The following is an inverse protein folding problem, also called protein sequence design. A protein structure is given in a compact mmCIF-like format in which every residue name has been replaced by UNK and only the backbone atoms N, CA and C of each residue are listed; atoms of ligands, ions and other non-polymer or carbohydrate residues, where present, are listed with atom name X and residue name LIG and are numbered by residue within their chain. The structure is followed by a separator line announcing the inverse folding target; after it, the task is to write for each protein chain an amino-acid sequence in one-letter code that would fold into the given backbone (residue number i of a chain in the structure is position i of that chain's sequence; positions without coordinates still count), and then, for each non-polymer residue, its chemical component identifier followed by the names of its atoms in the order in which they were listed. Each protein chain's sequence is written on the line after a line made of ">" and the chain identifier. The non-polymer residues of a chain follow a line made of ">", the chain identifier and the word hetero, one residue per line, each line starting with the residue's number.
data_IF_795841051275
#
_entry.id   IF_795841051275
#
_cell.length_a   1.000
_cell.length_b   1.000
_cell.length_c   1.000
_cell.angle_alpha   90.00
_cell.angle_beta   90.00
_cell.angle_gamma   90.00
#
_symmetry.space_group_name_H-M   'P 1'
#
loop_
_entity.id
_entity.type
_entity.pdbx_description
1 polymer ?
#
# COMPACT_ATOMS: atom_id res chain seq x y z
N UNK A 1 -21.99 1.51 -6.30
CA UNK A 1 -21.14 1.54 -5.16
C UNK A 1 -20.87 3.54 -5.95
N UNK A 2 -20.74 4.31 -4.79
CA UNK A 2 -20.79 5.31 -4.89
C UNK A 2 -19.55 5.97 -6.07
N UNK A 3 -19.22 6.86 -6.94
CA UNK A 3 -18.48 6.53 -7.74
C UNK A 3 -17.00 7.26 -7.43
N UNK A 4 -17.36 8.07 -6.12
CA UNK A 4 -16.46 8.87 -4.95
C UNK A 4 -15.52 7.09 -4.33
N UNK A 5 -15.72 6.64 -3.57
CA UNK A 5 -15.48 5.92 -3.26
C UNK A 5 -14.21 4.74 -4.19
N UNK A 6 -14.89 4.34 -5.17
CA UNK A 6 -14.18 4.11 -6.82
C UNK A 6 -13.03 4.48 -6.67
N UNK A 7 -13.09 6.04 -6.96
CA UNK A 7 -11.80 6.94 -6.99
C UNK A 7 -10.84 6.98 -6.01
N UNK A 8 -11.62 6.87 -4.89
CA UNK A 8 -10.54 6.76 -3.71
C UNK A 8 -9.82 5.48 -3.38
N UNK A 9 -10.61 4.42 -3.45
CA UNK A 9 -10.26 3.07 -3.56
C UNK A 9 -8.77 2.94 -4.87
N UNK A 10 -9.14 3.22 -6.08
CA UNK A 10 -8.23 3.21 -6.83
C UNK A 10 -6.50 4.10 -6.50
N UNK A 11 -6.89 5.36 -6.20
CA UNK A 11 -6.38 6.08 -5.68
C UNK A 11 -5.00 5.87 -4.77
N UNK A 12 -5.92 4.90 -3.77
CA UNK A 12 -5.25 4.04 -2.52
C UNK A 12 -4.16 3.29 -3.31
N UNK A 13 -5.11 2.31 -4.26
CA UNK A 13 -4.40 1.32 -4.21
C UNK A 13 -2.79 1.84 -5.47
N UNK A 14 -3.10 2.79 -6.40
CA UNK A 14 -2.27 3.61 -6.74
C UNK A 14 -0.87 3.46 -6.26
N UNK A 15 -1.26 4.64 -5.13
CA UNK A 15 -0.38 4.77 -4.11
C UNK A 15 0.48 3.78 -3.57
N UNK A 16 -0.41 2.96 -2.92
CA UNK A 16 0.39 2.14 -2.73
C UNK A 16 1.34 0.99 -3.45
N UNK A 17 0.63 0.73 -4.54
CA UNK A 17 1.64 0.03 -5.64
C UNK A 17 3.08 1.00 -5.88
N UNK A 18 2.63 2.70 -5.99
CA UNK A 18 3.48 3.34 -5.95
C UNK A 18 4.97 3.08 -4.51
N UNK A 19 4.64 3.17 -3.86
CA UNK A 19 5.26 3.14 -2.73
C UNK A 19 6.02 1.80 -2.66
N UNK A 20 5.60 0.41 -3.03
CA UNK A 20 5.60 -0.68 -3.16
C UNK A 20 6.94 -0.83 -4.14
N UNK A 21 6.91 -0.43 -5.08
CA UNK A 21 7.80 -0.13 -6.55
C UNK A 21 9.27 1.15 -5.70
N UNK A 22 9.00 1.88 -5.35
CA UNK A 22 9.97 3.02 -4.40
C UNK A 22 10.83 2.02 -3.40
N UNK A 23 10.02 1.53 -3.09
CA UNK A 23 10.69 0.75 -1.38
C UNK A 23 11.54 -0.71 -1.62
N UNK A 24 11.45 -1.30 -2.58
CA UNK A 24 11.67 -2.28 -3.84
C UNK A 24 13.26 -1.96 -4.54
N UNK A 25 12.82 -0.49 -5.26
CA UNK A 25 13.73 0.04 -5.63
C UNK A 25 14.73 0.75 -4.58
N UNK A 26 14.31 0.98 -3.42
CA UNK A 26 15.03 1.82 -2.29
C UNK A 26 16.25 0.56 -1.85
N UNK A 27 15.32 -0.50 -1.65
CA UNK A 27 16.27 -1.92 -1.18
C UNK A 27 17.29 -2.26 -1.96
N UNK A 28 16.73 -1.71 -3.02
CA UNK A 28 18.71 -2.57 -4.38
C UNK A 28 18.99 -1.53 -4.26
N UNK A 29 19.05 -0.21 -4.34
CA UNK A 29 20.01 0.85 -4.33
C UNK A 29 20.76 1.17 -3.03
N UNK A 30 19.89 1.18 -1.60
CA UNK A 30 20.56 1.60 -0.63
C UNK A 30 21.96 0.72 -0.38
N UNK A 31 23.32 1.47 0.31
CA UNK A 31 24.31 0.99 0.39
C UNK A 31 24.69 0.22 2.21
N UNK A 32 23.82 0.77 2.70
CA UNK A 32 24.22 -0.01 3.96
C UNK A 32 22.83 -0.78 4.83
N UNK A 33 23.09 -1.47 5.71
CA UNK A 33 22.04 -2.34 6.29
C UNK A 33 20.61 -2.10 7.00
N UNK A 34 21.06 -1.20 7.49
CA UNK A 34 19.50 -0.12 8.59
C UNK A 34 19.07 0.95 7.20
N UNK A 35 19.80 1.53 6.17
CA UNK A 35 18.65 2.44 5.23
C UNK A 35 17.82 0.79 4.38
N UNK A 36 18.39 0.00 4.08
CA UNK A 36 17.74 -1.12 3.11
C UNK A 36 16.51 -1.25 4.21
N UNK A 37 16.50 -1.26 5.42
CA UNK A 37 15.56 -2.08 6.74
C UNK A 37 14.77 -0.65 6.62
N UNK A 38 15.06 0.67 6.57
CA UNK A 38 13.73 1.69 6.27
C UNK A 38 13.13 1.87 5.56
N UNK A 39 13.66 1.83 4.06
CA UNK A 39 13.02 1.31 3.08
C UNK A 39 12.03 0.30 3.06
N UNK A 40 12.40 -0.63 3.66
CA UNK A 40 11.39 -1.77 3.62
C UNK A 40 10.51 -1.66 4.61
N UNK A 41 10.96 -1.04 5.86
CA UNK A 41 9.75 -0.65 6.94
C UNK A 41 8.65 0.32 6.22
N UNK A 42 9.35 1.27 5.19
CA UNK A 42 8.39 2.17 4.52
C UNK A 42 7.28 1.79 3.71
N UNK A 43 7.98 0.21 2.91
CA UNK A 43 6.96 0.04 2.05
C UNK A 43 6.08 -1.22 2.99
N UNK A 44 6.57 -1.52 4.15
CA UNK A 44 5.39 -2.28 4.59
C UNK A 44 4.15 -1.81 5.57
N UNK A 45 5.07 -0.37 5.98
CA UNK A 45 3.78 0.40 6.64
C UNK A 45 3.11 0.94 5.41
N UNK A 46 3.42 1.82 5.12
CA UNK A 46 2.48 2.52 3.81
C UNK A 46 2.37 1.68 2.66
N UNK A 47 3.00 1.00 2.16
CA UNK A 47 2.72 0.18 0.61
C UNK A 47 1.50 -0.54 1.30
N UNK A 48 1.62 -1.37 2.19
CA UNK A 48 0.93 -2.75 2.04
C UNK A 48 -0.45 -2.11 3.00
N UNK A 49 -0.08 -1.09 3.73
CA UNK A 49 -1.25 -0.11 4.48
C UNK A 49 -2.09 0.49 3.70
N UNK A 50 -1.71 0.46 2.28
CA UNK A 50 -2.58 1.74 1.51
C UNK A 50 -3.12 0.89 0.39
N UNK A 51 -2.41 -0.31 -0.04
CA UNK A 51 -3.30 -1.27 -0.55
C UNK A 51 -4.41 -2.02 0.01
N UNK A 52 -3.87 -2.33 1.43
CA UNK A 52 -5.15 -3.12 2.08
C UNK A 52 -6.28 -2.29 2.22
N UNK A 53 -5.99 -0.64 2.45
CA UNK A 53 -7.15 0.21 2.89
C UNK A 53 -8.32 0.30 1.84
N UNK A 54 -7.48 0.23 0.11
CA UNK A 54 -7.99 0.37 -0.49
C UNK A 54 -9.20 -0.82 -1.30
N UNK A 55 -8.60 -1.99 -0.99
CA UNK A 55 -9.30 -3.10 -1.00
C UNK A 55 -10.32 -2.96 0.00
N UNK A 56 -10.23 -2.75 0.98
CA UNK A 56 -11.37 -2.41 2.24
C UNK A 56 -12.34 -1.70 1.64
N UNK A 57 -11.67 -0.41 0.86
CA UNK A 57 -12.90 0.61 0.58
C UNK A 57 -13.36 0.23 -0.54
N UNK A 58 -13.07 -1.02 -1.44
CA UNK A 58 -13.72 -1.40 -2.76
C UNK A 58 -14.60 -2.44 -2.52
N UNK A 59 -13.87 -3.19 -1.06
CA UNK A 59 -14.72 -4.63 -0.61
C UNK A 59 -15.77 -4.42 -0.14
N UNK A 60 -16.06 -3.31 0.17
CA UNK A 60 -17.21 -2.52 0.97
C UNK A 60 -17.45 -3.27 2.58
N UNK A 61 -18.67 -3.94 3.00
CA UNK A 61 -18.42 -4.60 4.34
C UNK A 61 -18.55 -5.84 4.10
N UNK A 62 -17.93 -6.34 3.52
CA UNK A 62 -18.19 -7.96 3.74
C UNK A 62 -16.99 -8.40 4.60
N UNK A 63 -17.54 -9.80 4.64
CA UNK A 63 -17.04 -10.37 5.67
C UNK A 63 -15.20 -10.36 5.11
N UNK A 64 -14.71 -10.29 3.91
CA UNK A 64 -13.86 -10.12 3.34
C UNK A 64 -12.84 -9.16 4.22
N UNK A 65 -13.35 -7.83 4.08
CA UNK A 65 -13.49 -7.07 5.18
C UNK A 65 -12.46 -6.72 6.28
N UNK A 66 -13.35 -7.93 7.00
CA UNK A 66 -13.12 -7.56 8.27
C UNK A 66 -12.20 -8.33 8.88
N UNK A 67 -11.46 -9.07 7.79
CA UNK A 67 -9.97 -10.27 8.17
C UNK A 67 -9.00 -9.17 7.47
N UNK A 68 -9.16 -8.10 6.59
CA UNK A 68 -7.99 -7.24 5.90
C UNK A 68 -7.54 -6.48 7.66
#
# INVERSE_FOLDING_TARGET
>A
MSGILSIAAGACLALGGAFVLIGGIGLLRMPSFFTRLHAAGVTDTLGAGLVLLGLALDAGGSQGTLKI
#
